data_IF_273335014677
#
_entry.id   IF_273335014677
#
_cell.length_a   1.000
_cell.length_b   1.000
_cell.length_c   1.000
_cell.angle_alpha   90.00
_cell.angle_beta   90.00
_cell.angle_gamma   90.00
#
_symmetry.space_group_name_H-M   'P 1'
#
loop_
_entity.id
_entity.type
_entity.pdbx_description
1 polymer ?
#
# COMPACT_ATOMS: atom_id res chain seq x y z
N UNK A 1 -34.63 24.26 5.36
CA UNK A 1 -33.45 23.75 5.76
C UNK A 1 -31.88 23.23 5.35
N UNK A 2 -31.12 23.66 5.70
CA UNK A 2 -29.55 23.79 5.00
C UNK A 2 -29.79 22.77 3.91
N UNK A 3 -29.00 22.83 2.93
CA UNK A 3 -28.86 22.14 1.74
C UNK A 3 -27.81 21.15 2.19
N UNK A 4 -28.01 20.07 2.99
CA UNK A 4 -27.09 18.61 2.81
C UNK A 4 -26.73 18.26 1.89
N UNK A 5 -24.86 18.29 1.57
CA UNK A 5 -24.45 17.32 0.43
C UNK A 5 -24.78 15.45 0.46
N UNK A 6 -25.46 15.46 -1.12
CA UNK A 6 -25.54 14.06 -0.65
C UNK A 6 -24.90 12.87 -1.00
N UNK A 7 -24.79 11.61 -0.02
CA UNK A 7 -23.56 10.93 -0.37
C UNK A 7 -23.36 10.48 -2.29
N UNK A 8 -22.36 10.00 -2.77
CA UNK A 8 -22.05 9.38 -3.84
C UNK A 8 -22.79 8.37 -4.05
N UNK A 9 -24.13 8.06 -5.12
CA UNK A 9 -25.04 7.23 -4.99
C UNK A 9 -24.68 6.00 -6.05
N UNK A 10 -23.84 6.34 -7.07
CA UNK A 10 -23.28 5.83 -7.87
C UNK A 10 -22.71 4.51 -7.75
N UNK A 11 -22.59 3.14 -8.50
CA UNK A 11 -21.74 2.19 -8.92
C UNK A 11 -20.75 2.14 -10.20
N UNK A 12 -20.69 3.41 -10.89
CA UNK A 12 -20.17 3.26 -11.90
C UNK A 12 -18.90 3.82 -11.52
N UNK A 13 -17.40 3.38 -12.25
CA UNK A 13 -16.77 3.82 -12.26
C UNK A 13 -16.20 5.13 -12.68
N UNK A 14 -17.01 5.04 -14.16
CA UNK A 14 -16.84 6.08 -15.20
C UNK A 14 -17.28 7.74 -14.17
N UNK A 15 -17.95 7.82 -13.11
CA UNK A 15 -18.92 8.91 -11.93
C UNK A 15 -18.06 8.82 -10.75
N UNK A 16 -16.91 8.28 -10.71
CA UNK A 16 -16.35 8.34 -9.75
C UNK A 16 -15.08 9.35 -9.54
N UNK A 17 -15.29 10.37 -9.10
CA UNK A 17 -14.06 11.50 -9.32
C UNK A 17 -13.38 12.18 -8.24
N UNK A 18 -13.35 11.36 -7.19
CA UNK A 18 -11.97 11.23 -6.12
C UNK A 18 -12.22 9.07 -6.01
N UNK A 19 -11.33 9.17 -4.87
CA UNK A 19 -10.75 7.96 -4.03
C UNK A 19 -11.92 7.80 -2.89
N UNK A 20 -12.44 8.62 -2.41
CA UNK A 20 -13.68 8.63 -1.44
C UNK A 20 -15.29 7.94 -2.32
N UNK A 21 -15.40 8.62 -3.28
CA UNK A 21 -15.84 8.12 -4.55
C UNK A 21 -16.01 6.18 -5.11
N UNK A 22 -14.91 6.17 -5.18
CA UNK A 22 -14.52 4.70 -5.02
C UNK A 22 -14.47 3.89 -3.83
N UNK A 23 -14.13 4.37 -2.78
CA UNK A 23 -14.35 3.65 -1.84
C UNK A 23 -15.85 3.40 -1.74
N UNK A 24 -16.65 4.43 -2.04
CA UNK A 24 -17.79 4.32 -1.53
C UNK A 24 -19.00 2.87 -2.36
N UNK A 25 -18.05 2.69 -3.70
CA UNK A 25 -18.36 1.89 -4.47
C UNK A 25 -17.92 0.43 -4.06
N UNK A 26 -16.99 0.44 -3.38
CA UNK A 26 -16.55 -0.35 -2.84
C UNK A 26 -17.47 -1.19 -2.39
N UNK A 27 -17.41 -0.43 -0.61
CA UNK A 27 -18.23 -0.59 0.65
C UNK A 27 -19.39 -1.47 0.35
N UNK A 28 -20.19 -1.15 -0.77
CA UNK A 28 -21.41 -1.67 -1.67
C UNK A 28 -21.40 -2.83 -2.71
N UNK A 29 -19.62 -2.92 -2.77
CA UNK A 29 -19.85 -4.17 -3.87
C UNK A 29 -19.23 -5.26 -3.27
N UNK A 30 -18.12 -5.12 -2.36
CA UNK A 30 -17.59 -5.86 -1.21
C UNK A 30 -18.58 -6.35 0.59
N UNK A 31 -18.63 -7.48 0.83
CA UNK A 31 -19.37 -7.99 2.01
C UNK A 31 -18.11 -7.49 3.00
N UNK A 32 -19.06 -6.83 4.03
CA UNK A 32 -18.35 -5.86 5.35
C UNK A 32 -17.33 -6.48 5.55
N UNK A 33 -16.98 -7.93 5.89
CA UNK A 33 -15.80 -8.43 6.85
C UNK A 33 -14.45 -7.83 5.54
N UNK A 34 -14.40 -8.09 4.50
CA UNK A 34 -13.68 -8.23 3.14
C UNK A 34 -13.58 -6.75 3.19
N UNK A 35 -14.34 -5.41 3.73
CA UNK A 35 -13.96 -3.72 2.89
C UNK A 35 -13.69 -3.61 4.51
N UNK A 36 -14.02 -4.15 5.87
CA UNK A 36 -13.41 -3.64 7.23
C UNK A 36 -12.14 -4.40 7.04
N UNK A 37 -11.69 -5.55 6.26
CA UNK A 37 -10.05 -5.85 6.40
C UNK A 37 -9.45 -4.57 5.66
N UNK A 38 -10.00 -4.32 4.73
CA UNK A 38 -9.15 -2.86 3.82
C UNK A 38 -9.28 -1.49 4.66
N UNK A 39 -10.65 -1.19 5.15
CA UNK A 39 -10.53 0.10 5.58
C UNK A 39 -9.73 0.13 7.86
N UNK A 40 -10.21 -1.11 8.33
CA UNK A 40 -9.76 -0.51 9.72
C UNK A 40 -8.38 -0.35 9.96
N UNK A 41 -7.86 -0.14 10.81
CA UNK A 41 -6.98 0.30 11.57
C UNK A 41 -7.05 -1.01 13.13
N UNK A 42 -5.57 -0.56 13.60
CA UNK A 42 -5.59 -0.71 15.15
C UNK A 42 -6.43 -0.28 16.07
N UNK A 43 -7.18 -1.10 17.16
CA UNK A 43 -7.74 -0.51 18.35
C UNK A 43 -8.50 0.76 18.37
N UNK A 44 -8.40 2.04 18.36
CA UNK A 44 -9.33 2.78 18.55
C UNK A 44 -9.31 3.59 17.06
N UNK A 45 -8.61 2.79 16.20
CA UNK A 45 -7.55 3.66 15.38
C UNK A 45 -7.39 5.54 15.01
N UNK A 46 -6.99 5.62 16.48
CA UNK A 46 -6.41 7.00 16.87
C UNK A 46 -5.45 7.04 15.18
N UNK A 47 -4.21 6.56 15.63
CA UNK A 47 -3.28 6.30 14.19
C UNK A 47 -3.47 6.53 12.21
N UNK A 48 -4.42 5.49 12.52
CA UNK A 48 -5.79 5.81 11.49
C UNK A 48 -6.19 7.39 10.88
N UNK A 49 -6.47 7.67 11.83
CA UNK A 49 -7.45 8.93 11.80
C UNK A 49 -5.97 10.47 11.86
N UNK A 50 -5.14 10.41 12.74
CA UNK A 50 -3.74 10.77 12.20
C UNK A 50 -3.02 10.70 11.54
N UNK A 51 -2.87 10.05 10.58
CA UNK A 51 -2.37 9.75 9.48
C UNK A 51 -3.05 11.07 7.88
N UNK A 52 -4.53 11.02 8.13
CA UNK A 52 -5.25 11.79 7.53
C UNK A 52 -5.38 13.17 7.66
N UNK A 53 -5.33 13.32 9.22
CA UNK A 53 -5.30 15.01 10.27
C UNK A 53 -4.08 15.40 9.66
N UNK A 54 -2.83 14.62 9.98
CA UNK A 54 -1.40 15.32 9.75
C UNK A 54 -1.07 15.82 8.16
N UNK A 55 -1.98 14.90 7.25
CA UNK A 55 -1.77 15.38 5.80
C UNK A 55 -2.64 16.81 5.67
N UNK A 56 -3.85 16.62 6.41
CA UNK A 56 -4.77 17.82 6.45
C UNK A 56 -4.05 19.11 7.11
N UNK A 57 -3.01 18.90 7.96
CA UNK A 57 -3.05 19.81 8.80
C UNK A 57 -1.48 21.15 7.90
N UNK A 58 -1.04 20.38 6.76
CA UNK A 58 -0.09 20.97 5.94
C UNK A 58 -0.65 21.64 4.60
N UNK A 59 -0.63 23.07 4.37
CA UNK A 59 -0.84 23.49 3.32
C UNK A 59 -0.33 23.97 2.29
N UNK A 60 -0.52 24.14 1.09
CA UNK A 60 -0.17 24.30 -0.18
C UNK A 60 0.24 25.71 -0.29
N UNK A 61 1.42 26.05 -0.40
CA UNK A 61 1.85 27.82 -1.26
C UNK A 61 2.10 27.96 -2.55
N UNK A 62 1.11 28.25 -3.41
CA UNK A 62 0.89 27.96 -4.71
C UNK A 62 1.87 29.36 -5.10
N UNK A 63 2.82 29.17 -6.23
CA UNK A 63 3.29 30.63 -6.63
C UNK A 63 2.26 31.13 -8.18
N UNK A 64 2.43 32.71 -8.39
CA UNK A 64 1.24 33.32 -9.04
C UNK A 64 2.69 33.59 -10.94
N UNK A 65 1.90 33.29 -11.41
CA UNK A 65 2.62 34.07 -13.18
C UNK A 65 3.65 33.38 -13.20
N UNK A 66 3.36 32.11 -13.29
CA UNK A 66 4.28 30.79 -14.01
C UNK A 66 3.82 30.31 -15.14
N UNK A 67 4.42 30.38 -15.95
CA UNK A 67 4.03 28.83 -17.64
C UNK A 67 4.27 27.83 -16.86
N UNK A 68 2.75 27.22 -16.74
CA UNK A 68 3.29 25.33 -16.38
C UNK A 68 2.31 25.10 -17.77
N UNK A 69 2.37 25.73 -19.12
CA UNK A 69 2.33 24.36 -20.26
C UNK A 69 2.82 23.53 -20.57
N UNK A 70 3.73 23.49 -20.07
CA UNK A 70 4.91 22.32 -20.08
C UNK A 70 5.12 20.68 -19.08
N UNK A 71 3.91 21.18 -18.56
CA UNK A 71 3.87 20.39 -16.80
C UNK A 71 3.73 19.06 -17.21
N UNK A 72 4.88 18.25 -16.48
CA UNK A 72 4.87 16.70 -16.43
C UNK A 72 5.05 16.56 -14.87
N UNK A 73 5.15 14.97 -14.95
CA UNK A 73 5.14 14.55 -13.01
C UNK A 73 6.18 13.56 -13.27
N UNK A 74 6.55 13.02 -14.57
CA UNK A 74 7.55 11.82 -14.72
C UNK A 74 9.06 12.07 -13.81
N UNK A 75 9.67 11.04 -13.45
CA UNK A 75 10.65 10.90 -12.33
C UNK A 75 11.71 9.97 -12.63
N UNK A 76 12.42 9.45 -11.68
CA UNK A 76 12.97 8.63 -11.18
C UNK A 76 12.53 8.05 -9.90
N UNK A 77 12.91 6.39 -9.54
CA UNK A 77 12.06 5.77 -8.66
C UNK A 77 13.27 4.66 -8.18
N UNK A 78 14.05 4.98 -7.20
CA UNK A 78 15.18 4.24 -7.26
C UNK A 78 16.61 4.30 -8.58
N UNK A 79 16.50 5.24 -9.14
CA UNK A 79 17.17 5.21 -10.07
C UNK A 79 16.56 4.86 -11.41
N UNK A 80 15.16 4.07 -11.48
CA UNK A 80 14.85 4.06 -12.95
C UNK A 80 13.64 4.89 -13.16
N UNK A 81 13.10 5.23 -14.83
CA UNK A 81 11.90 6.03 -14.81
C UNK A 81 11.07 5.44 -14.20
N UNK A 82 9.79 6.26 -14.14
CA UNK A 82 8.51 6.23 -13.66
C UNK A 82 7.89 7.60 -14.47
N UNK A 83 6.69 7.43 -14.69
CA UNK A 83 5.82 8.26 -15.02
C UNK A 83 4.94 8.60 -14.23
N UNK A 84 4.90 8.92 -12.57
CA UNK A 84 4.51 9.26 -11.53
C UNK A 84 5.32 8.93 -10.76
N UNK A 85 5.69 10.09 -9.36
CA UNK A 85 6.22 9.61 -7.98
C UNK A 85 5.26 8.42 -7.08
N UNK A 86 4.75 7.21 -7.78
CA UNK A 86 3.57 7.02 -7.12
C UNK A 86 4.01 5.26 -7.17
N UNK A 87 3.82 4.50 -6.15
CA UNK A 87 4.33 3.19 -5.80
C UNK A 87 2.87 2.18 -5.74
N UNK A 88 2.06 1.37 -5.94
CA UNK A 88 1.55 0.30 -5.60
C UNK A 88 2.17 -0.32 -4.48
N UNK A 89 1.40 -0.03 -3.08
CA UNK A 89 1.97 -0.61 -1.65
C UNK A 89 1.51 -2.29 -1.61
N UNK A 90 2.70 -2.98 -0.77
CA UNK A 90 2.20 -4.15 -0.73
C UNK A 90 1.06 -4.58 -0.06
N UNK A 91 0.32 -5.08 -0.55
CA UNK A 91 -1.07 -5.20 0.42
C UNK A 91 -1.24 -6.91 0.12
N UNK A 92 -1.97 -7.43 1.41
CA UNK A 92 -2.06 -8.75 1.50
C UNK A 92 -3.19 -9.72 1.34
N UNK A 93 -4.10 -10.49 1.01
CA UNK A 93 -5.32 -10.89 0.39
C UNK A 93 -6.18 -10.31 -0.10
N UNK A 94 -5.56 -9.62 -1.43
CA UNK A 94 -6.02 -9.34 -2.35
C UNK A 94 -7.26 -9.46 -3.66
N UNK A 95 -6.78 -10.98 -3.63
CA UNK A 95 -8.24 -12.23 -4.01
C UNK A 95 -9.40 -12.09 -3.06
N UNK A 96 -9.60 -11.85 -2.03
CA UNK A 96 -10.61 -11.63 -1.32
C UNK A 96 -11.56 -10.12 -1.76
N UNK A 97 -11.13 -8.96 -2.66
CA UNK A 97 -11.56 -8.22 -3.13
C UNK A 97 -11.83 -8.03 -4.47
N UNK A 98 -10.99 -9.27 -5.07
CA UNK A 98 -10.93 -9.28 -6.67
C UNK A 98 -10.17 -10.69 -6.59
N UNK A 99 -10.79 -12.13 -7.49
CA UNK A 99 -9.92 -13.15 -7.59
C UNK A 99 -8.73 -12.83 -8.73
N UNK A 100 -8.61 -12.28 -9.02
CA UNK A 100 -6.78 -11.48 -10.16
C UNK A 100 -6.54 -10.25 -9.14
N UNK A 101 -6.31 -10.23 -7.63
CA UNK A 101 -6.76 -8.90 -7.51
C UNK A 101 -5.08 -8.17 -8.06
N UNK A 102 -4.01 -9.70 -7.30
CA UNK A 102 -2.53 -8.71 -7.31
C UNK A 102 -1.97 -8.55 -8.54
N UNK A 103 -2.70 -9.13 -9.88
CA UNK A 103 -2.73 -9.31 -11.10
C UNK A 103 -3.11 -7.68 -12.01
N UNK A 104 -4.35 -7.74 -11.27
CA UNK A 104 -5.15 -6.28 -11.77
C UNK A 104 -4.35 -4.89 -11.35
N UNK A 105 -3.47 -4.78 -10.10
CA UNK A 105 -2.88 -3.80 -9.59
C UNK A 105 -1.45 -3.84 -10.25
N UNK A 106 -0.83 -5.32 -10.23
CA UNK A 106 0.29 -5.40 -11.33
C UNK A 106 0.02 -4.98 -12.51
N UNK A 107 -0.94 -4.96 -13.24
CA UNK A 107 -0.85 -4.50 -14.45
C UNK A 107 -1.22 -3.41 -15.06
N UNK A 108 -2.48 -2.60 -14.10
CA UNK A 108 -2.62 -1.50 -14.13
C UNK A 108 -1.47 -0.80 -13.96
N UNK A 109 -0.33 -0.95 -12.69
CA UNK A 109 0.99 -0.18 -12.77
C UNK A 109 1.99 -0.37 -13.54
N UNK A 110 2.16 -1.62 -14.24
CA UNK A 110 2.49 -1.67 -15.48
C UNK A 110 2.27 -0.69 -16.73
N UNK A 111 0.74 -0.72 -16.40
CA UNK A 111 0.18 0.24 -17.68
C UNK A 111 0.35 1.52 -17.13
N UNK A 112 0.82 1.82 -16.64
CA UNK A 112 1.08 3.54 -15.72
C UNK A 112 2.26 3.77 -16.21
N UNK A 113 3.20 2.87 -15.81
CA UNK A 113 4.95 2.93 -15.70
C UNK A 113 5.09 3.33 -14.53
N UNK A 114 4.69 2.28 -13.55
CA UNK A 114 5.20 3.05 -12.18
C UNK A 114 5.13 1.24 -11.26
N UNK A 115 6.11 1.85 -10.28
CA UNK A 115 6.76 -0.32 -9.55
C UNK A 115 4.99 -0.59 -9.04
N UNK A 116 4.90 -1.56 -8.84
CA UNK A 116 4.28 -2.61 -8.01
C UNK A 116 5.11 -2.97 -7.18
N UNK A 117 4.31 -3.34 -5.77
CA UNK A 117 5.15 -4.00 -4.87
C UNK A 117 4.08 -5.35 -4.68
N UNK A 118 4.61 -6.56 -4.41
CA UNK A 118 3.74 -7.74 -4.38
C UNK A 118 4.06 -8.03 -2.63
N UNK A 119 2.97 -8.64 -2.10
CA UNK A 119 3.26 -8.83 -0.65
C UNK A 119 3.47 -10.37 -0.73
N UNK A 120 4.32 -10.43 0.50
CA UNK A 120 4.55 -12.18 0.97
C UNK A 120 3.16 -12.72 1.17
N UNK A 121 1.92 -12.07 1.09
CA UNK A 121 0.85 -12.85 2.14
C UNK A 121 -0.30 -12.61 0.46
N UNK A 122 0.19 -12.69 -0.50
CA UNK A 122 -0.35 -12.22 -2.08
C UNK A 122 -1.25 -13.23 -2.33
N UNK A 123 -2.45 -13.51 -3.21
CA UNK A 123 -3.35 -14.20 -3.45
C UNK A 123 -3.09 -14.50 -4.77
N UNK A 124 -1.73 -14.45 -5.73
CA UNK A 124 -0.97 -14.74 -7.01
C UNK A 124 0.10 -15.15 -6.71
N UNK A 125 0.65 -16.23 -7.04
CA UNK A 125 2.15 -16.48 -7.31
C UNK A 125 2.81 -15.28 -7.91
N UNK A 126 4.18 -15.13 -6.96
CA UNK A 126 5.29 -14.44 -7.77
C UNK A 126 5.43 -14.10 -8.96
N UNK A 127 6.02 -16.01 -9.58
CA UNK A 127 5.94 -15.94 -10.93
C UNK A 127 5.57 -15.44 -11.92
N UNK A 128 3.78 -16.00 -11.06
CA UNK A 128 2.36 -15.75 -12.45
C UNK A 128 2.44 -14.32 -12.70
N UNK A 129 2.83 -13.33 -11.49
CA UNK A 129 2.73 -12.10 -11.32
C UNK A 129 3.91 -11.57 -12.82
N UNK A 130 5.19 -12.09 -12.22
CA UNK A 130 5.92 -12.02 -13.13
C UNK A 130 5.98 -11.93 -14.91
N UNK A 131 5.42 -13.30 -15.10
CA UNK A 131 5.20 -13.70 -15.96
C UNK A 131 3.57 -12.99 -16.98
N UNK A 132 2.71 -12.48 -16.16
CA UNK A 132 1.14 -12.28 -16.61
C UNK A 132 0.89 -10.49 -16.46
N UNK A 133 1.84 -9.64 -15.74
CA UNK A 133 1.21 -8.73 -15.60
C UNK A 133 2.67 -7.73 -16.18
N UNK A 134 3.89 -8.45 -15.97
CA UNK A 134 4.94 -7.46 -16.53
C UNK A 134 5.45 -5.95 -15.70
N UNK A 135 6.60 -4.91 -15.98
CA UNK A 135 6.17 -4.06 -15.61
C UNK A 135 7.78 -3.57 -14.78
N UNK A 136 7.15 -3.00 -13.71
CA UNK A 136 8.32 -2.48 -12.59
C UNK A 136 8.04 -3.23 -11.09
N UNK A 137 8.27 -4.86 -10.88
CA UNK A 137 7.73 -5.51 -10.08
C UNK A 137 9.03 -5.15 -8.66
N UNK A 138 8.41 -5.13 -7.53
CA UNK A 138 8.58 -5.43 -6.34
C UNK A 138 8.70 -6.31 -5.28
N UNK A 139 9.33 -6.91 -4.37
CA UNK A 139 8.55 -8.25 -3.47
C UNK A 139 9.07 -7.36 -2.16
N UNK A 140 7.61 -7.47 -1.44
CA UNK A 140 8.45 -7.17 0.03
C UNK A 140 7.95 -8.54 0.86
N UNK A 141 8.91 -8.85 1.85
CA UNK A 141 9.43 -9.88 2.33
C UNK A 141 8.95 -9.78 3.80
N UNK A 142 8.08 -10.39 4.45
CA UNK A 142 8.15 -10.52 6.03
C UNK A 142 8.83 -11.69 6.10
N UNK A 143 9.99 -11.77 7.37
CA UNK A 143 10.45 -12.91 7.66
C UNK A 143 9.63 -13.68 8.68
N UNK A 144 9.63 -14.81 8.11
CA UNK A 144 8.60 -15.70 9.26
C UNK A 144 9.77 -16.69 9.95
N UNK A 145 9.42 -17.21 11.33
CA UNK A 145 10.12 -17.87 12.23
C UNK A 145 11.08 -19.18 11.32
N UNK A 146 10.06 -19.24 10.08
CA UNK A 146 11.43 -20.89 9.13
C UNK A 146 11.74 -19.59 8.26
N UNK A 147 13.38 -19.46 8.42
CA UNK A 147 14.09 -18.62 7.95
C UNK A 147 13.69 -19.21 6.13
N UNK A 148 13.91 -20.58 5.92
CA UNK A 148 13.71 -21.11 4.73
C UNK A 148 12.95 -20.87 4.08
N UNK A 149 11.70 -20.00 4.30
CA UNK A 149 10.51 -19.59 3.51
C UNK A 149 10.98 -18.49 3.36
N UNK A 150 11.53 -17.34 3.96
CA UNK A 150 12.43 -16.12 3.23
C UNK A 150 13.38 -16.00 2.52
N UNK A 151 14.39 -17.55 2.30
CA UNK A 151 15.32 -17.50 1.93
C UNK A 151 14.58 -17.68 -0.01
N UNK A 152 13.60 -18.56 0.04
CA UNK A 152 12.85 -20.06 -0.65
C UNK A 152 12.28 -18.34 -1.79
N UNK A 153 10.90 -17.41 -1.05
CA UNK A 153 10.83 -15.90 -1.65
C UNK A 153 12.35 -14.90 -2.22
N UNK A 154 13.03 -14.93 -1.63
CA UNK A 154 13.82 -13.92 -2.11
C UNK A 154 14.40 -14.91 -3.67
N UNK A 155 14.59 -15.76 -3.08
CA UNK A 155 15.07 -16.69 -4.54
C UNK A 155 14.59 -16.83 -5.60
N UNK A 156 13.22 -17.01 -5.84
CA UNK A 156 12.03 -16.74 -6.49
C UNK A 156 12.03 -15.97 -7.41
N UNK A 157 11.61 -14.56 -6.13
CA UNK A 157 11.89 -13.50 -6.51
C UNK A 157 12.86 -13.05 -7.31
N UNK A 158 14.24 -13.06 -7.28
CA UNK A 158 15.83 -12.96 -7.98
C UNK A 158 15.58 -13.65 -9.52
N UNK A 159 14.84 -14.63 -9.72
CA UNK A 159 14.63 -15.84 -10.62
C UNK A 159 13.35 -15.10 -11.67
N UNK A 160 12.46 -14.54 -10.95
CA UNK A 160 11.22 -14.04 -11.68
C UNK A 160 11.73 -12.74 -12.21
N UNK A 161 13.24 -11.85 -11.75
CA UNK A 161 13.23 -10.80 -12.11
C UNK A 161 12.66 -9.73 -11.62
N UNK A 162 12.09 -9.54 -10.28
CA UNK A 162 11.65 -8.61 -9.30
C UNK A 162 12.85 -7.66 -9.17
N UNK A 163 13.33 -6.07 -8.79
CA UNK A 163 13.78 -5.46 -9.15
C UNK A 163 14.54 -4.83 -7.87
N UNK A 164 13.13 -5.12 -6.95
CA UNK A 164 13.73 -4.90 -5.50
C UNK A 164 12.80 -5.55 -4.70
N UNK A 165 13.56 -6.02 -3.24
CA UNK A 165 13.24 -6.10 -2.05
C UNK A 165 12.60 -5.00 -0.74
N UNK A 166 11.44 -4.91 -0.37
CA UNK A 166 10.84 -4.17 0.57
C UNK A 166 10.87 -4.62 1.86
N UNK A 167 11.75 -5.07 2.75
CA UNK A 167 11.38 -5.41 4.03
C UNK A 167 10.63 -4.74 4.97
N UNK A 168 9.82 -5.70 5.32
CA UNK A 168 8.71 -4.61 6.40
C UNK A 168 8.93 -5.62 7.83
N UNK A 169 9.44 -4.10 8.55
CA UNK A 169 9.93 -4.71 10.04
C UNK A 169 8.31 -3.90 11.01
N UNK A 170 7.87 -3.79 10.58
CA UNK A 170 6.69 -3.10 11.61
C UNK A 170 5.50 -3.88 11.48
N UNK A 171 5.44 -5.48 11.51
CA UNK A 171 4.76 -6.04 11.46
C UNK A 171 5.16 -7.81 11.71
N UNK A 172 6.04 -7.86 12.88
CA UNK A 172 6.56 -8.64 13.30
C UNK A 172 5.49 -9.41 14.42
N UNK A 173 5.06 -8.11 15.35
CA UNK A 173 3.43 -8.08 16.35
C UNK A 173 2.67 -7.67 15.74
N UNK A 174 1.78 -8.76 15.36
CA UNK A 174 0.25 -7.77 14.69
C UNK A 174 -0.26 -6.78 15.68
N UNK A 175 -0.80 -5.57 15.00
CA UNK A 175 -2.16 -4.85 16.32
C UNK A 175 -3.17 -5.57 16.03
N UNK A 176 -4.08 -5.44 17.17
CA UNK A 176 -5.07 -5.78 17.33
C UNK A 176 -6.80 -5.03 16.77
N UNK A 177 -6.68 -5.49 15.53
CA UNK A 177 -7.04 -5.00 14.74
C UNK A 177 -9.02 -5.72 14.52
N UNK A 178 -9.80 -4.62 15.84
CA UNK A 178 -11.04 -5.31 16.49
C UNK A 178 -11.91 -5.44 15.25
N UNK A 179 -11.94 -4.56 14.13
CA UNK A 179 -13.20 -5.07 13.05
C UNK A 179 -13.19 -5.82 12.80
N UNK A 180 -11.98 -6.43 11.97
CA UNK A 180 -11.88 -8.03 11.64
C UNK A 180 -12.02 -9.05 12.77
N UNK A 181 -12.11 -9.16 13.84
CA UNK A 181 -12.89 -9.82 14.98
C UNK A 181 -13.89 -10.08 15.39
N UNK A 182 -14.54 -8.94 14.91
CA UNK A 182 -15.90 -8.27 15.11
C UNK A 182 -16.65 -9.43 13.95
N UNK A 183 -16.61 -9.35 12.91
CA UNK A 183 -16.67 -10.39 11.57
C UNK A 183 -16.80 -12.23 12.57
N UNK A 184 -16.48 -12.18 13.06
CA UNK A 184 -16.45 -13.77 13.54
C UNK A 184 -16.72 -14.05 14.97
N UNK A 185 -17.42 -15.11 15.34
CA UNK A 185 -17.67 -15.91 16.72
C UNK A 185 -17.02 -16.47 16.89
N UNK A 186 -16.08 -17.26 16.11
CA UNK A 186 -14.72 -17.78 16.87
C UNK A 186 -13.82 -17.73 15.56
N UNK A 187 -12.45 -18.23 15.39
CA UNK A 187 -11.46 -18.79 14.51
C UNK A 187 -12.47 -19.70 13.25
N UNK A 188 -11.91 -18.18 12.24
CA UNK A 188 -12.73 -19.15 11.03
C UNK A 188 -14.55 -19.45 11.12
N UNK A 189 -15.20 -18.86 12.06
CA UNK A 189 -16.25 -19.04 11.99
C UNK A 189 -17.46 -17.70 11.97
N UNK A 190 -17.99 -17.40 10.95
CA UNK A 190 -18.56 -16.06 10.83
C UNK A 190 -19.63 -16.11 11.66
N UNK A 191 -20.12 -14.57 12.05
CA UNK A 191 -21.27 -14.67 12.20
C UNK A 191 -22.04 -14.81 11.61
N UNK A 192 -23.35 -14.89 12.37
CA UNK A 192 -24.87 -15.00 11.39
C UNK A 192 -25.10 -14.01 10.91
N UNK A 193 -24.63 -12.36 11.51
CA UNK A 193 -25.00 -11.05 10.60
C UNK A 193 -23.59 -11.22 9.73
N UNK A 194 -22.67 -11.84 9.46
CA UNK A 194 -21.66 -11.68 8.59
C UNK A 194 -21.96 -12.59 7.37
N UNK A 195 -23.03 -13.91 7.82
CA UNK A 195 -23.43 -14.58 6.94
C UNK A 195 -24.59 -14.32 5.92
N UNK A 196 -25.13 -13.23 6.67
CA UNK A 196 -26.58 -12.82 5.57
C UNK A 196 -26.17 -11.20 4.91
N UNK A 197 -25.20 -10.55 5.87
CA UNK A 197 -24.45 -9.64 5.08
C UNK A 197 -23.61 -10.65 3.50
N UNK A 198 -23.12 -11.14 3.55
CA UNK A 198 -22.12 -12.21 2.45
C UNK A 198 -23.36 -12.59 1.59
N UNK A 199 -24.40 -13.37 1.70
CA UNK A 199 -25.86 -13.54 0.63
C UNK A 199 -25.95 -12.39 0.26
N UNK A 200 -25.91 -11.40 0.64
CA UNK A 200 -26.35 -9.90 0.14
C UNK A 200 -25.78 -9.35 -1.03
N UNK A 201 -24.55 -9.91 -0.91
CA UNK A 201 -23.50 -9.47 -2.04
C UNK A 201 -23.40 -10.88 -3.19
N UNK A 202 -24.64 -11.19 -3.89
CA UNK A 202 -24.76 -12.21 -4.61
C UNK A 202 -24.03 -12.17 -5.98
N UNK A 203 -23.18 -11.00 -6.50
CA UNK A 203 -22.01 -11.11 -7.26
C UNK A 203 -20.53 -11.51 -6.97
N UNK A 204 -20.16 -10.88 -5.75
CA UNK A 204 -19.05 -10.99 -5.55
C UNK A 204 -19.21 -12.51 -4.71
N UNK A 205 -20.03 -13.18 -3.78
CA UNK A 205 -20.09 -14.61 -3.41
C UNK A 205 -19.93 -15.34 -5.27
N UNK A 206 -20.40 -15.18 -6.10
CA UNK A 206 -20.14 -15.95 -7.24
C UNK A 206 -18.84 -15.69 -7.71
N UNK A 207 -18.27 -14.66 -7.99
CA UNK A 207 -16.84 -14.74 -8.35
C UNK A 207 -15.69 -14.75 -7.45
N UNK A 208 -15.70 -14.37 -6.34
CA UNK A 208 -14.90 -15.12 -5.19
C UNK A 208 -15.12 -16.83 -5.08
N UNK A 209 -15.96 -16.59 -4.32
CA UNK A 209 -16.40 -18.07 -3.90
C UNK A 209 -16.72 -19.08 -4.60
N UNK A 210 -17.56 -18.60 -5.55
CA UNK A 210 -18.47 -19.97 -6.90
C UNK A 210 -17.53 -20.06 -7.94
N UNK A 211 -16.88 -19.65 -8.34
CA UNK A 211 -16.03 -19.71 -9.81
C UNK A 211 -14.54 -19.50 -9.41
N UNK A 212 -13.85 -18.91 -7.97
CA UNK A 212 -12.59 -19.78 -7.89
C UNK A 212 -11.91 -19.81 -6.23
N UNK A 213 -13.38 -19.77 -6.01
CA UNK A 213 -13.44 -20.66 -4.24
C UNK A 213 -12.34 -19.58 -3.20
N UNK A 214 -12.28 -20.23 -2.30
CA UNK A 214 -11.98 -19.26 -0.98
C UNK A 214 -10.21 -18.88 -1.55
N UNK A 215 -9.64 -17.45 -1.47
CA UNK A 215 -8.21 -16.79 -1.57
C UNK A 215 -7.12 -17.96 -1.25
N UNK A 216 -6.11 -17.60 -2.03
CA UNK A 216 -5.17 -19.05 -0.89
C UNK A 216 -3.88 -17.97 -0.79
N UNK A 217 -3.30 -18.24 0.38
CA UNK A 217 -1.53 -17.43 0.19
C UNK A 217 -0.52 -18.17 -0.67
N UNK A 218 -1.07 -17.66 -2.09
CA UNK A 218 -0.03 -19.24 -2.87
C UNK A 218 1.73 -18.85 -2.80
N UNK A 219 2.05 -17.94 -2.52
CA UNK A 219 3.52 -18.03 -2.07
C UNK A 219 4.16 -18.64 -0.66
N UNK A 220 2.79 -18.98 0.22
CA UNK A 220 3.05 -19.80 1.29
C UNK A 220 2.80 -20.72 1.41
N UNK A 221 1.83 -21.42 0.11
CA UNK A 221 1.53 -22.35 0.30
C UNK A 221 1.73 -24.08 0.75
N UNK A 222 3.03 -24.18 0.02
CA UNK A 222 3.84 -25.05 0.06
C UNK A 222 4.82 -25.14 1.91
N UNK A 223 5.26 -24.11 2.62
CA UNK A 223 5.25 -24.43 3.96
C UNK A 223 3.70 -23.98 4.89
N UNK A 224 2.86 -24.52 4.01
CA UNK A 224 1.59 -24.35 5.16
C UNK A 224 1.33 -25.46 5.14
N UNK A 225 0.04 -26.04 6.45
CA UNK A 225 -0.64 -26.87 6.24
C UNK A 225 -1.78 -27.34 5.57
N UNK A 226 -2.59 -28.02 4.61
CA UNK A 226 -3.39 -28.00 3.74
C UNK A 226 -4.20 -27.22 3.80
N UNK A 227 -5.13 -26.66 5.22
CA UNK A 227 -6.04 -26.29 5.99
C UNK A 227 -5.81 -25.03 6.38
N UNK A 228 -4.58 -24.67 6.38
CA UNK A 228 -3.98 -23.44 6.78
C UNK A 228 -3.90 -22.85 5.01
N UNK A 229 -3.97 -22.94 3.67
CA UNK A 229 -3.64 -22.68 2.98
C UNK A 229 -4.39 -21.43 2.58
N UNK A 230 -5.99 -21.58 2.72
CA UNK A 230 -6.88 -20.56 2.35
C UNK A 230 -6.73 -18.80 3.39
N UNK A 231 -7.21 -18.19 3.45
CA UNK A 231 -7.26 -16.73 3.70
C UNK A 231 -7.94 -16.78 4.94
N UNK A 232 -9.48 -17.92 4.85
CA UNK A 232 -10.10 -18.46 6.31
C UNK A 232 -9.14 -19.39 7.15
N UNK A 233 -8.66 -20.11 6.88
CA UNK A 233 -8.00 -21.23 7.23
C UNK A 233 -6.47 -20.38 8.00
N UNK A 234 -5.80 -19.56 7.12
CA UNK A 234 -4.79 -19.09 7.11
C UNK A 234 -4.67 -17.87 8.54
N UNK A 235 -5.77 -17.52 8.57
CA UNK A 235 -5.75 -16.25 9.78
C UNK A 235 -5.50 -16.49 10.99
N UNK A 236 -5.72 -17.80 11.60
CA UNK A 236 -4.94 -18.13 12.87
C UNK A 236 -3.85 -18.89 13.06
N UNK A 237 -3.54 -19.88 11.26
CA UNK A 237 -1.94 -20.31 11.81
C UNK A 237 -0.88 -19.22 10.99
N UNK A 238 -1.06 -18.46 10.46
CA UNK A 238 -0.42 -17.47 9.70
C UNK A 238 0.41 -16.58 10.87
N UNK A 239 -0.59 -15.78 11.50
CA UNK A 239 0.14 -14.89 12.80
C UNK A 239 1.18 -15.09 13.53
N UNK A 240 0.76 -16.57 14.08
CA UNK A 240 2.18 -17.07 15.37
C UNK A 240 3.43 -17.62 14.33
N UNK A 241 3.96 -17.68 13.64
CA UNK A 241 4.54 -17.95 12.56
C UNK A 241 5.49 -16.97 12.50
N UNK A 242 5.24 -15.28 12.58
CA UNK A 242 5.84 -14.65 12.72
C UNK A 242 6.72 -13.79 13.53
N UNK A 243 8.07 -13.70 12.95
CA UNK A 243 9.05 -14.00 13.86
C UNK A 243 9.45 -12.79 14.55
N UNK A 244 8.90 -12.78 16.00
CA UNK A 244 9.21 -11.53 17.20
C UNK A 244 10.41 -11.30 17.38
N UNK A 245 11.69 -11.90 16.47
CA UNK A 245 13.02 -11.71 16.91
C UNK A 245 13.94 -10.85 15.93
N UNK A 246 13.37 -10.66 14.70
CA UNK A 246 13.87 -9.49 13.72
C UNK A 246 14.53 -8.65 13.84
N UNK A 247 15.79 -8.71 13.44
CA UNK A 247 17.04 -7.14 14.53
C UNK A 247 18.03 -6.73 13.06
N UNK A 248 18.48 -5.86 13.35
CA UNK A 248 19.50 -5.22 12.69
C UNK A 248 20.34 -6.15 11.86
N UNK A 249 20.72 -7.80 12.49
CA UNK A 249 21.55 -8.45 11.52
C UNK A 249 20.96 -9.12 10.79
N UNK A 250 19.73 -8.90 10.57
CA UNK A 250 18.84 -9.84 9.17
C UNK A 250 18.89 -8.76 8.24
N UNK A 251 19.65 -7.35 8.36
CA UNK A 251 19.53 -6.65 7.20
C UNK A 251 21.05 -7.32 6.38
N UNK A 252 22.03 -7.38 7.56
CA UNK A 252 23.03 -8.32 6.75
C UNK A 252 22.95 -10.00 6.26
N UNK A 253 22.20 -10.58 6.73
CA UNK A 253 21.53 -12.12 6.28
C UNK A 253 20.69 -12.03 4.68
N UNK A 254 19.79 -10.61 5.03
CA UNK A 254 19.17 -10.32 3.65
C UNK A 254 20.18 -9.89 2.26
N UNK A 255 20.92 -9.14 2.61
CA UNK A 255 22.17 -8.57 1.69
C UNK A 255 22.84 -9.45 1.38
N UNK A 256 23.45 -10.87 2.11
CA UNK A 256 24.30 -11.97 1.69
C UNK A 256 23.53 -12.33 0.53
N UNK A 257 21.94 -12.82 0.19
CA UNK A 257 21.05 -13.70 -0.24
C UNK A 257 20.70 -12.70 -1.59
N UNK A 258 20.20 -11.66 -1.04
CA UNK A 258 19.38 -10.47 -2.09
C UNK A 258 20.28 -9.23 -2.69
N UNK A 259 20.55 -9.47 -4.18
CA UNK A 259 21.78 -8.42 -4.65
C UNK A 259 20.98 -7.41 -5.22
N UNK A 260 19.96 -7.30 -5.54
CA UNK A 260 19.16 -6.19 -5.90
C UNK A 260 18.81 -4.91 -5.07
N UNK A 261 18.02 -3.88 -5.36
CA UNK A 261 17.33 -2.49 -4.38
C UNK A 261 16.85 -3.40 -2.94
N UNK A 262 17.21 -2.65 -2.04
CA UNK A 262 16.68 -3.35 -0.50
C UNK A 262 16.27 -2.08 -0.08
N UNK A 263 15.00 -2.68 0.15
CA UNK A 263 14.44 -0.74 1.25
C UNK A 263 13.80 -1.81 2.28
N UNK A 264 14.47 -0.94 3.61
CA UNK A 264 13.40 -1.02 4.70
C UNK A 264 12.03 -0.23 5.03
N UNK A 265 10.97 -1.55 5.10
CA UNK A 265 9.48 -0.63 5.22
C UNK A 265 9.15 -0.33 6.85
N UNK A 266 8.56 0.70 7.16
CA UNK A 266 8.18 0.30 8.82
C UNK A 266 9.02 1.70 9.23
N UNK A 267 9.78 2.31 9.18
CA UNK A 267 10.46 3.50 9.54
C UNK A 267 10.03 4.13 10.03
N UNK A 268 9.99 4.92 11.23
CA UNK A 268 9.26 5.94 11.65
C UNK A 268 10.38 6.82 12.55
N UNK A 269 11.95 6.62 13.23
CA UNK A 269 12.76 7.42 13.95
C UNK A 269 13.82 7.71 13.05
N UNK A 270 14.78 8.81 12.93
CA UNK A 270 15.65 8.93 12.63
C UNK A 270 16.84 7.96 12.76
N UNK A 271 16.69 7.70 14.38
CA UNK A 271 18.13 6.65 13.91
C UNK A 271 18.00 5.16 13.64
N UNK A 272 16.60 4.88 13.18
CA UNK A 272 16.31 3.43 12.58
C UNK A 272 16.72 3.95 11.11
N UNK A 273 16.49 5.13 10.62
CA UNK A 273 16.71 5.61 9.34
C UNK A 273 18.26 5.64 8.68
N UNK A 274 19.00 6.20 9.59
CA UNK A 274 20.33 6.31 9.60
C UNK A 274 21.05 5.16 9.62
N UNK A 275 20.41 3.89 10.56
CA UNK A 275 20.87 2.73 11.35
C UNK A 275 20.89 1.98 9.47
N UNK A 276 19.16 2.31 8.65
CA UNK A 276 19.35 1.68 7.42
C UNK A 276 20.38 1.93 6.66
N UNK A 277 20.68 3.37 6.28
CA UNK A 277 21.64 3.89 5.79
C UNK A 277 23.05 3.51 5.75
N UNK A 278 23.88 2.78 6.99
CA UNK A 278 25.33 2.63 7.39
C UNK A 278 25.05 1.14 6.92
N UNK A 279 24.18 0.40 6.86
CA UNK A 279 24.28 -0.95 6.66
C UNK A 279 23.60 -1.09 4.90
N UNK A 280 23.80 0.14 4.23
CA UNK A 280 24.12 0.15 2.95
C UNK A 280 22.17 -0.76 2.24
N UNK A 281 21.60 -0.47 2.91
CA UNK A 281 19.85 -0.42 2.40
C UNK A 281 20.23 0.79 1.30
N UNK A 282 19.28 0.34 0.15
CA UNK A 282 18.87 1.47 -1.08
C UNK A 282 17.78 2.18 -0.83
N UNK A 283 17.30 1.98 0.18
CA UNK A 283 16.42 3.29 0.32
C UNK A 283 15.38 2.81 1.96
N UNK A 284 14.41 3.71 2.15
CA UNK A 284 13.48 3.53 3.76
C UNK A 284 12.07 4.09 2.69
N UNK A 285 11.25 3.32 3.62
CA UNK A 285 9.65 3.54 3.83
C UNK A 285 9.37 4.09 4.78
N UNK A 286 8.95 5.50 4.92
CA UNK A 286 8.43 5.91 6.19
C UNK A 286 6.72 5.46 5.90
N UNK A 287 6.44 4.53 7.40
CA UNK A 287 5.23 4.21 7.43
C UNK A 287 5.09 3.65 8.80
N UNK A 288 3.53 3.46 8.77
CA UNK A 288 2.93 2.55 10.16
C UNK A 288 1.74 1.53 9.95
N UNK A 289 2.74 1.52 8.42
CA UNK A 289 1.35 0.12 7.89
C UNK A 289 -0.02 0.70 7.68
N UNK A 290 -0.17 2.20 7.82
CA UNK A 290 -1.63 2.29 7.40
C UNK A 290 -2.17 2.54 8.93
N UNK A 291 -2.08 2.64 9.75
CA UNK A 291 -2.12 2.58 10.87
C UNK A 291 -2.85 1.67 11.70
N UNK A 292 -2.54 0.06 11.18
CA UNK A 292 -2.99 -0.91 11.38
C UNK A 292 -2.23 -2.16 12.48
N UNK A 293 -1.08 -1.54 13.16
CA UNK A 293 0.18 -2.17 13.90
C UNK A 293 -0.04 -1.66 15.45
N UNK A 294 0.75 -0.53 15.47
CA UNK A 294 0.58 -0.02 16.65
C UNK A 294 -0.10 1.49 16.78
N UNK A 295 -1.49 1.74 17.37
CA UNK A 295 -1.74 2.94 17.60
C UNK A 295 -1.13 3.49 18.34
N UNK A 296 -1.76 4.70 18.84
CA UNK A 296 -1.22 6.31 18.64
C UNK A 296 0.02 6.46 18.51
N UNK A 297 0.63 5.64 17.28
CA UNK A 297 1.86 6.00 16.63
C UNK A 297 1.58 7.30 15.82
N UNK A 298 2.76 7.98 15.72
CA UNK A 298 3.22 9.15 14.49
C UNK A 298 2.77 8.94 13.32
N UNK A 299 2.24 9.73 12.61
CA UNK A 299 2.16 9.87 11.33
C UNK A 299 3.08 9.91 10.54
N UNK A 300 3.57 9.13 9.26
CA UNK A 300 4.99 9.54 8.40
C UNK A 300 5.04 10.80 8.09
N UNK A 301 4.58 11.00 7.97
CA UNK A 301 4.49 12.58 7.01
C UNK A 301 4.89 13.85 7.88
N UNK A 302 4.64 13.38 9.15
CA UNK A 302 5.51 14.03 11.28
C UNK A 302 6.99 14.16 10.80
N UNK A 303 7.25 12.90 10.63
CA UNK A 303 8.94 12.44 11.29
C UNK A 303 9.69 12.75 9.11
N UNK A 304 8.55 13.11 8.18
CA UNK A 304 10.02 13.21 7.20
C UNK A 304 10.13 14.23 7.20
N UNK A 305 10.08 15.78 7.24
CA UNK A 305 10.98 16.45 7.34
C UNK A 305 12.59 16.46 8.41
N UNK A 306 12.56 16.10 9.20
CA UNK A 306 13.95 15.58 10.02
C UNK A 306 14.66 14.34 9.57
N UNK A 307 13.68 13.23 9.12
CA UNK A 307 14.59 11.96 8.55
C UNK A 307 15.32 12.91 7.16
N UNK A 308 15.13 13.80 6.17
CA UNK A 308 15.20 14.52 5.31
C UNK A 308 16.51 14.96 5.37
N UNK A 309 16.38 15.98 6.24
CA UNK A 309 17.73 16.92 6.71
C UNK A 309 18.40 15.92 7.33
N UNK A 310 18.58 14.58 8.14
CA UNK A 310 19.48 13.60 8.66
C UNK A 310 19.94 12.81 7.58
N UNK A 311 19.32 12.22 6.36
CA UNK A 311 19.93 11.68 5.38
C UNK A 311 20.38 12.28 4.40
N UNK A 312 19.29 13.84 3.87
CA UNK A 312 20.07 14.44 2.73
C UNK A 312 20.14 13.06 1.55
N UNK A 313 20.52 13.43 0.49
CA UNK A 313 20.55 12.79 -0.52
C UNK A 313 21.27 11.14 -0.75
N UNK A 314 21.65 10.75 0.60
CA UNK A 314 22.53 9.76 1.15
C UNK A 314 21.55 8.24 0.81
N UNK A 315 20.65 8.44 1.18
CA UNK A 315 19.41 7.43 0.82
C UNK A 315 17.93 7.75 0.50
N UNK A 316 17.00 7.30 -0.64
CA UNK A 316 15.53 7.63 -1.04
C UNK A 316 14.83 7.22 -0.14
N UNK A 317 13.82 8.11 0.21
CA UNK A 317 13.14 8.51 1.26
C UNK A 317 11.80 7.80 0.63
N UNK A 318 10.80 6.88 0.20
CA UNK A 318 9.66 6.51 0.22
C UNK A 318 8.50 6.63 1.52
N UNK A 319 7.49 6.84 1.02
CA UNK A 319 6.47 7.33 2.24
C UNK A 319 5.32 6.36 2.02
N UNK A 320 4.60 6.18 2.82
CA UNK A 320 3.13 5.71 2.84
C UNK A 320 2.22 6.37 3.95
N UNK A 321 1.14 5.34 4.24
CA UNK A 321 -0.34 6.11 5.20
C UNK A 321 -1.01 7.26 5.17
N UNK A 322 -2.24 6.80 4.98
CA UNK A 322 -3.03 7.89 4.82
C UNK A 322 -3.81 9.01 3.21
N UNK A 323 -2.22 9.09 2.63
CA UNK A 323 -2.29 9.67 1.06
C UNK A 323 -4.61 9.18 0.25
N UNK A 324 -4.26 10.05 0.12
CA UNK A 324 -6.14 9.98 -0.72
C UNK A 324 -5.97 11.01 -1.91
N UNK A 325 -5.47 12.15 -1.81
CA UNK A 325 -5.42 13.63 -3.11
C UNK A 325 -4.36 12.87 -3.43
N UNK A 326 -4.23 13.78 -4.46
CA UNK A 326 -2.67 14.49 -5.52
C UNK A 326 -2.65 15.49 -4.58
N UNK A 327 -2.66 16.16 -3.69
CA UNK A 327 -2.02 17.31 -2.65
C UNK A 327 -1.65 16.68 -1.56
N UNK A 328 -2.29 15.67 -1.48
CA UNK A 328 -1.06 14.43 -0.31
C UNK A 328 -0.04 14.48 -0.79
N UNK A 329 -0.07 13.77 -2.15
CA UNK A 329 1.72 13.22 -2.50
C UNK A 329 2.30 14.82 -3.04
N UNK A 330 1.88 15.54 -3.59
CA UNK A 330 2.71 16.63 -3.57
C UNK A 330 3.29 17.23 -2.33
N UNK A 331 2.49 17.14 -1.27
CA UNK A 331 2.80 17.83 -0.06
C UNK A 331 4.17 17.20 0.56
N UNK A 332 4.32 15.54 0.13
CA UNK A 332 5.40 14.86 0.74
C UNK A 332 6.35 14.69 -0.43
N UNK A 333 6.40 14.89 -1.66
CA UNK A 333 7.42 15.35 -2.53
C UNK A 333 8.24 16.30 -2.03
N UNK A 334 7.29 17.63 -1.61
CA UNK A 334 7.54 19.45 -1.57
C UNK A 334 8.54 18.92 0.15
N UNK A 335 8.02 18.24 0.82
CA UNK A 335 8.98 17.65 2.25
C UNK A 335 10.19 17.30 1.86
N UNK A 336 9.93 16.53 0.61
CA UNK A 336 11.73 15.14 -0.07
C UNK A 336 11.58 14.18 0.38
N UNK A 337 10.28 13.47 -0.11
CA UNK A 337 10.10 12.08 -0.11
C UNK A 337 10.46 12.07 -1.50
N UNK A 338 10.94 11.06 -2.36
CA UNK A 338 10.89 11.07 -3.58
C UNK A 338 9.71 9.84 -4.18
N UNK A 339 8.98 9.39 -3.77
CA UNK A 339 7.30 8.73 -3.85
C UNK A 339 7.01 8.55 -2.71
N UNK A 340 5.43 8.10 -3.54
CA UNK A 340 4.36 7.53 -2.10
C UNK A 340 4.28 6.46 -2.59
N UNK A 341 4.15 5.46 -1.54
CA UNK A 341 3.21 4.37 -2.03
C UNK A 341 1.98 4.19 -1.41
N UNK A 342 0.92 3.41 -2.59
CA UNK A 342 -0.52 3.92 -2.57
C UNK A 342 -0.91 2.38 -1.88
N UNK A 343 -1.84 2.45 -0.91
CA UNK A 343 -2.75 1.23 -0.17
C UNK A 343 -3.75 1.49 -0.61
N UNK A 344 -4.67 1.66 0.51
CA UNK A 344 -6.14 1.82 0.35
C UNK A 344 -6.49 2.00 -0.90
N UNK A 345 -5.98 3.50 -1.75
CA UNK A 345 -6.48 4.19 -2.44
C UNK A 345 -6.48 3.12 -3.99
N UNK A 346 -6.07 2.44 -4.41
CA UNK A 346 -5.97 1.42 -5.18
C UNK A 346 -6.72 0.25 -5.23
N UNK A 347 -6.89 0.04 -3.72
CA UNK A 347 -7.96 -1.34 -3.23
C UNK A 347 -9.39 -1.05 -3.10
N UNK A 348 -9.62 0.32 -3.08
CA UNK A 348 -10.95 1.24 -3.21
C UNK A 348 -10.93 0.80 -4.57
N UNK A 349 -10.25 1.22 -5.85
CA UNK A 349 -10.59 0.59 -6.82
C UNK A 349 -10.45 -0.83 -7.14
N UNK A 350 -9.36 -1.55 -6.61
CA UNK A 350 -9.74 -2.82 -6.84
C UNK A 350 -11.12 -3.60 -6.48
N UNK A 351 -11.81 -3.19 -5.37
CA UNK A 351 -12.76 -3.52 -4.62
C UNK A 351 -14.57 -3.51 -5.69
N UNK A 352 -14.18 -1.73 -5.90
CA UNK A 352 -15.07 -1.29 -6.63
C UNK A 352 -15.36 -1.73 -8.28
N UNK A 353 -14.55 -2.38 -8.77
CA UNK A 353 -14.60 -2.91 -10.15
C UNK A 353 -13.05 -3.90 -10.55
N UNK A 354 -12.13 -4.53 -10.02
CA UNK A 354 -11.32 -4.83 -10.50
C UNK A 354 -10.08 -4.12 -10.84
N UNK A 355 -9.49 -4.62 -11.95
CA UNK A 355 -8.23 -3.98 -12.25
C UNK A 355 -9.09 -2.47 -13.50
N UNK A 356 -10.17 -2.37 -13.98
CA UNK A 356 -10.91 -0.82 -14.35
C UNK A 356 -10.86 -0.03 -13.21
N UNK A 357 -11.15 -0.67 -11.96
CA UNK A 357 -11.40 0.16 -11.02
C UNK A 357 -10.04 0.62 -10.13
N UNK A 358 -9.14 -0.24 -10.55
CA UNK A 358 -7.85 0.48 -9.99
C UNK A 358 -6.97 1.17 -11.13
N UNK A 359 -7.04 1.45 -12.38
CA UNK A 359 -7.07 2.36 -13.59
C UNK A 359 -7.66 3.31 -12.89
N UNK A 360 -8.74 3.45 -12.68
CA UNK A 360 -9.71 4.37 -12.68
C UNK A 360 -9.26 5.23 -10.85
N UNK A 361 -8.75 4.60 -10.05
CA UNK A 361 -7.91 5.62 -8.98
C UNK A 361 -6.34 6.23 -9.18
N UNK A 362 -5.79 5.56 -10.06
CA UNK A 362 -4.72 5.74 -10.49
C UNK A 362 -5.23 7.03 -11.28
N UNK A 363 -5.52 7.21 -12.21
CA UNK A 363 -6.31 8.23 -13.34
C UNK A 363 -6.45 9.19 -12.34
N UNK A 364 -7.37 9.10 -11.23
CA UNK A 364 -7.82 10.35 -10.50
C UNK A 364 -6.64 11.12 -9.82
N UNK A 365 -5.84 9.64 -9.29
CA UNK A 365 -4.52 10.66 -8.38
C UNK A 365 -3.37 11.13 -9.57
N UNK A 366 -3.18 10.39 -10.58
CA UNK A 366 -2.34 10.98 -11.84
C UNK A 366 -3.17 12.50 -12.20
N UNK A 367 -4.38 12.58 -12.21
CA UNK A 367 -4.96 13.41 -12.49
C UNK A 367 -4.74 14.95 -11.78
N UNK A 368 -5.19 14.48 -10.63
CA UNK A 368 -4.75 15.61 -9.63
C UNK A 368 -3.56 16.06 -8.98
N UNK A 369 -2.12 15.34 -9.34
CA UNK A 369 -1.01 15.42 -9.74
C UNK A 369 -1.07 16.75 -10.68
N UNK A 370 -0.96 16.39 -11.86
CA UNK A 370 -0.59 17.07 -12.89
C UNK A 370 -1.45 18.37 -12.85
N UNK A 371 -2.80 18.35 -12.27
CA UNK A 371 -3.62 19.59 -12.16
C UNK A 371 -3.16 20.83 -11.19
N UNK A 372 -2.93 19.99 -10.22
CA UNK A 372 -1.95 20.64 -8.58
C UNK A 372 -0.44 21.12 -8.72
N UNK A 373 0.12 20.94 -9.76
CA UNK A 373 1.15 20.73 -10.20
C UNK A 373 0.97 22.55 -10.95
N UNK A 374 0.00 22.71 -11.46
CA UNK A 374 -0.19 23.66 -12.79
C UNK A 374 -0.45 24.66 -11.38
N UNK A 375 -1.52 24.29 -10.54
CA UNK A 375 -1.97 25.37 -9.17
C UNK A 375 -0.65 25.83 -8.48
N UNK A 376 0.46 25.28 -8.74
CA UNK A 376 1.63 25.18 -7.55
C UNK A 376 2.47 26.25 -8.50
N UNK A 377 2.30 26.57 -9.88
CA UNK A 377 2.98 26.65 -10.24
C UNK A 377 4.59 26.35 -10.68
N UNK A 378 4.48 25.03 -10.95
CA UNK A 378 5.17 23.99 -11.29
C UNK A 378 5.49 23.55 -11.94
N UNK A 379 6.45 23.21 -12.97
CA UNK A 379 6.11 22.24 -14.40
C UNK A 379 6.33 21.01 -14.31
N UNK A 380 7.64 20.80 -13.22
CA UNK A 380 8.24 19.09 -12.93
C UNK A 380 7.70 18.78 -10.97
N UNK A 381 7.61 17.83 -10.99
CA UNK A 381 7.55 17.39 -9.14
C UNK A 381 8.87 17.83 -8.66
N UNK A 382 10.39 17.81 -9.69
CA UNK A 382 11.69 18.38 -9.29
C UNK A 382 11.82 20.16 -9.27
N UNK A 383 10.53 20.82 -9.07
CA UNK A 383 10.37 22.19 -8.79
C UNK A 383 10.14 22.15 -7.33
N UNK A 384 9.50 21.02 -6.85
CA UNK A 384 8.60 21.25 -5.63
C UNK A 384 9.63 21.19 -4.41
N UNK A 385 9.36 21.74 -3.44
CA UNK A 385 10.55 21.74 -2.32
C UNK A 385 9.81 22.36 -0.76
N UNK A 386 10.08 22.59 0.25
CA UNK A 386 9.95 22.98 1.28
C UNK A 386 8.78 24.26 1.23
N UNK A 387 9.58 25.76 0.21
CA UNK A 387 8.72 26.58 -0.11
C UNK A 387 7.63 26.34 -0.32
N UNK A 388 6.94 25.24 -1.42
CA UNK A 388 5.34 25.02 -1.56
C UNK A 388 4.39 24.59 -0.19
N UNK A 389 4.69 24.36 1.00
CA UNK A 389 4.43 23.46 1.80
C UNK A 389 4.69 24.22 2.97
N UNK A 390 3.51 24.44 4.11
CA UNK A 390 3.91 25.31 5.43
C UNK A 390 2.75 24.71 5.91
N UNK A 391 3.59 23.99 7.02
CA UNK A 391 3.10 23.06 8.50
C UNK A 391 2.33 24.31 9.39
N UNK A 392 0.97 23.75 10.33
CA UNK A 392 0.32 24.31 10.60
C UNK A 392 0.97 24.80 12.41
#
# INVERSE_FOLDING_TARGET
MPWKRRPFGSNRLSRALNIADLREIARRRVPGFAFEYVEGGAEDEVTLRANRDALERLRLIPQTLVDTSARHQRTAILGRPANSPLVIAPTGLNGMLDPQGDLALARAAARLGVPFTLSTMSTTRLEDVANRAGGRLWMQLYVLKDRAIARDIMQRAAAAGYEALVFTTDANVFGSREWDQRSYRAPGKPTVRTALDVLRHPRWLFEVLGRHGMPRFRNLEAFLPPSAATALGGSTVIPPLFDATISWDDITWIRQLWRGRLLIKGVLSVADAERAAALGCDGIVLSNHGGRQLDSCVAPIEVLPQTVRALGERLPILIDSGFRRGTDILKALALGAQAVMIGRATLYGLAAGGEPGVERALSILTGEIHRVLGQLGCNSIAELGPQHVRGA
#
